data_IF_161099749268
#
_entry.id   IF_161099749268
#
_cell.length_a   1.000
_cell.length_b   1.000
_cell.length_c   1.000
_cell.angle_alpha   90.00
_cell.angle_beta   90.00
_cell.angle_gamma   90.00
#
_symmetry.space_group_name_H-M   'P 1'
#
loop_
_entity.id
_entity.type
_entity.pdbx_description
1 polymer ?
#
# COMPACT_ATOMS: atom_id res chain seq x y z
N UNK A 1 30.73 -44.29 -0.55
CA UNK A 1 30.54 -42.72 -1.42
C UNK A 1 29.22 -42.26 -0.06
N UNK A 2 27.88 -42.86 -0.31
CA UNK A 2 27.00 -42.45 0.88
C UNK A 2 27.71 -41.74 2.00
N UNK A 3 28.78 -42.10 2.61
CA UNK A 3 28.69 -41.89 4.08
C UNK A 3 29.69 -40.33 4.02
N UNK A 4 30.60 -40.62 2.73
CA UNK A 4 31.13 -38.95 2.35
C UNK A 4 30.36 -38.15 1.86
N UNK A 5 29.42 -38.88 1.67
CA UNK A 5 28.36 -37.57 1.31
C UNK A 5 27.55 -36.71 2.48
N UNK A 6 26.74 -38.00 3.11
CA UNK A 6 26.31 -38.00 4.50
C UNK A 6 26.99 -36.48 5.29
N UNK A 7 28.28 -36.92 5.71
CA UNK A 7 28.76 -36.39 6.28
C UNK A 7 29.50 -34.98 5.80
N UNK A 8 29.29 -34.55 4.30
CA UNK A 8 29.78 -32.87 3.78
C UNK A 8 28.22 -32.51 3.57
N UNK A 9 27.31 -33.16 4.18
CA UNK A 9 26.03 -32.38 4.05
C UNK A 9 25.74 -32.16 5.42
N UNK A 10 26.13 -32.73 6.53
CA UNK A 10 26.18 -32.86 7.72
C UNK A 10 27.21 -31.27 8.26
N UNK A 11 28.10 -31.11 8.08
CA UNK A 11 29.01 -30.09 7.61
C UNK A 11 28.47 -29.04 7.35
N UNK A 12 27.95 -29.51 5.70
CA UNK A 12 27.19 -28.01 5.38
C UNK A 12 26.13 -27.02 6.42
N UNK A 13 25.15 -28.47 6.66
CA UNK A 13 24.52 -28.00 8.00
C UNK A 13 24.45 -27.37 9.56
N UNK A 14 25.45 -28.01 10.18
CA UNK A 14 26.42 -26.99 10.65
C UNK A 14 26.38 -26.02 10.67
N UNK A 15 27.23 -25.51 9.27
CA UNK A 15 27.68 -24.16 9.32
C UNK A 15 26.16 -23.51 8.62
N UNK A 16 25.19 -23.88 9.07
CA UNK A 16 23.92 -22.73 9.25
C UNK A 16 23.94 -22.32 10.08
N UNK A 17 24.14 -20.81 10.25
CA UNK A 17 24.08 -20.31 11.14
C UNK A 17 22.96 -19.89 11.74
N UNK A 18 22.69 -20.33 12.92
CA UNK A 18 21.36 -20.24 13.55
C UNK A 18 20.43 -19.00 13.22
N UNK A 19 21.49 -17.57 14.17
CA UNK A 19 20.82 -16.78 13.93
C UNK A 19 20.55 -16.07 12.03
N UNK A 20 21.30 -16.17 11.74
CA UNK A 20 20.57 -16.13 10.37
C UNK A 20 19.74 -16.83 9.80
N UNK A 21 19.23 -18.00 10.41
CA UNK A 21 18.02 -18.63 9.74
C UNK A 21 16.95 -18.38 10.33
N UNK A 22 16.99 -18.10 11.87
CA UNK A 22 15.97 -16.93 13.15
C UNK A 22 15.66 -16.32 12.04
N UNK A 23 16.67 -15.24 11.59
CA UNK A 23 16.42 -13.90 10.61
C UNK A 23 15.31 -13.92 10.01
N UNK A 24 15.53 -15.33 8.91
CA UNK A 24 15.23 -15.76 7.47
C UNK A 24 14.04 -16.26 7.94
N UNK A 25 13.73 -16.74 8.86
CA UNK A 25 12.29 -17.07 9.25
C UNK A 25 11.37 -16.35 9.83
N UNK A 26 12.06 -15.54 10.46
CA UNK A 26 11.14 -13.65 10.82
C UNK A 26 9.69 -13.58 10.31
N UNK A 27 8.77 -13.49 10.73
CA UNK A 27 7.15 -13.77 10.99
C UNK A 27 6.74 -12.10 11.26
N UNK A 28 7.76 -11.46 12.51
CA UNK A 28 7.22 -10.49 13.03
C UNK A 28 6.13 -9.07 11.81
N UNK A 29 7.13 -9.31 10.96
CA UNK A 29 6.57 -8.03 9.89
C UNK A 29 5.01 -8.33 9.50
N UNK A 30 4.76 -9.78 9.52
CA UNK A 30 3.79 -9.91 8.56
C UNK A 30 2.84 -11.03 9.41
N UNK A 31 2.68 -10.43 10.78
CA UNK A 31 1.34 -10.71 11.79
C UNK A 31 -0.02 -10.60 11.60
N UNK A 32 -0.51 -11.68 12.13
CA UNK A 32 -1.90 -11.90 11.57
C UNK A 32 -2.87 -10.53 12.54
N UNK A 33 -2.02 -10.45 13.60
CA UNK A 33 -2.71 -9.14 14.30
C UNK A 33 -2.68 -8.03 13.92
N UNK A 34 -1.30 -7.62 13.15
CA UNK A 34 -0.86 -6.16 12.43
C UNK A 34 -2.13 -6.28 11.01
N UNK A 35 -2.41 -7.82 10.34
CA UNK A 35 -3.34 -7.65 9.20
C UNK A 35 -4.59 -7.27 9.71
N UNK A 36 -5.52 -7.89 10.54
CA UNK A 36 -6.60 -7.29 11.49
C UNK A 36 -6.71 -5.92 11.95
N UNK A 37 -5.40 -5.61 12.05
CA UNK A 37 -5.59 -3.99 12.27
C UNK A 37 -5.84 -3.21 11.31
N UNK A 38 -4.79 -3.74 10.48
CA UNK A 38 -5.11 -3.18 8.96
C UNK A 38 -6.23 -2.72 8.29
N UNK A 39 -6.95 -4.16 8.46
CA UNK A 39 -8.16 -4.02 8.18
C UNK A 39 -8.66 -2.89 8.85
N UNK A 40 -9.11 -2.78 9.90
CA UNK A 40 -10.12 -2.26 11.02
C UNK A 40 -9.75 -0.40 10.93
N UNK A 41 -8.62 -0.09 10.21
CA UNK A 41 -7.84 1.15 10.09
C UNK A 41 -8.54 1.38 9.26
N UNK A 42 -8.77 0.48 8.13
CA UNK A 42 -9.46 0.77 6.64
C UNK A 42 -10.89 1.20 6.72
N UNK A 43 -11.81 0.76 7.98
CA UNK A 43 -13.23 0.83 8.43
C UNK A 43 -12.87 2.26 9.15
N UNK A 44 -11.74 2.55 9.90
CA UNK A 44 -11.66 4.02 10.74
C UNK A 44 -11.62 4.91 10.07
N UNK A 45 -10.22 4.92 8.79
CA UNK A 45 -10.00 5.92 8.20
C UNK A 45 -11.07 6.24 6.79
N UNK A 46 -11.72 5.36 6.77
CA UNK A 46 -12.61 5.26 5.10
C UNK A 46 -14.06 6.34 6.46
N UNK A 47 -14.18 5.80 7.44
CA UNK A 47 -15.31 6.94 8.16
C UNK A 47 -15.06 8.31 8.28
N UNK A 48 -13.50 8.33 9.10
CA UNK A 48 -13.17 9.68 8.60
C UNK A 48 -12.92 10.61 7.52
N UNK A 49 -12.63 9.65 6.82
CA UNK A 49 -12.37 10.37 5.34
C UNK A 49 -13.84 11.00 5.00
N UNK A 50 -14.80 10.41 5.35
CA UNK A 50 -16.32 10.71 4.93
C UNK A 50 -16.64 11.82 5.62
N UNK A 51 -15.87 12.18 6.83
CA UNK A 51 -16.13 13.40 7.84
C UNK A 51 -15.40 14.45 7.21
N UNK A 52 -14.80 14.31 6.02
CA UNK A 52 -13.77 15.59 6.08
C UNK A 52 -14.81 16.01 4.69
N UNK A 53 -14.84 17.68 4.94
CA UNK A 53 -16.02 18.10 3.55
C UNK A 53 -15.17 18.65 2.58
N UNK A 54 -13.84 19.04 3.14
CA UNK A 54 -12.78 19.19 1.83
C UNK A 54 -12.53 18.39 1.03
N UNK A 55 -12.79 16.72 1.22
CA UNK A 55 -12.67 15.76 -0.12
C UNK A 55 -13.88 16.11 -1.09
N UNK A 56 -15.24 16.45 -0.76
CA UNK A 56 -16.06 16.35 -1.84
C UNK A 56 -16.30 18.03 -2.52
N UNK A 57 -15.38 18.69 -2.38
CA UNK A 57 -14.93 20.03 -3.20
C UNK A 57 -15.22 20.09 -4.38
N UNK A 58 -15.78 21.24 -4.97
CA UNK A 58 -15.94 21.12 -6.52
C UNK A 58 -14.96 20.99 -7.27
N UNK A 59 -13.39 21.16 -7.36
CA UNK A 59 -12.48 20.82 -7.70
C UNK A 59 -12.32 18.85 -7.42
N UNK A 60 -12.06 18.47 -6.70
CA UNK A 60 -12.18 17.11 -6.44
C UNK A 60 -13.26 16.40 -6.88
N UNK A 61 -14.22 16.68 -7.18
CA UNK A 61 -15.64 16.17 -7.42
C UNK A 61 -15.77 16.50 -9.02
N UNK A 62 -15.45 17.20 -9.96
CA UNK A 62 -14.88 17.06 -11.61
C UNK A 62 -14.79 16.70 -11.77
N UNK A 63 -13.27 16.58 -10.91
CA UNK A 63 -11.67 15.41 -11.70
C UNK A 63 -13.01 13.87 -11.33
N UNK A 64 -13.01 13.55 -10.28
CA UNK A 64 -13.89 12.14 -9.90
C UNK A 64 -14.87 12.05 -11.04
N UNK A 65 -15.61 13.00 -11.07
CA UNK A 65 -16.48 12.47 -12.70
C UNK A 65 -15.70 12.39 -13.39
N UNK A 66 -14.89 12.83 -14.38
CA UNK A 66 -13.97 12.23 -15.20
C UNK A 66 -13.65 11.39 -15.48
N UNK A 67 -12.42 10.74 -14.27
CA UNK A 67 -12.16 9.74 -13.87
C UNK A 67 -12.91 8.51 -13.90
N UNK A 68 -14.29 8.75 -13.48
CA UNK A 68 -15.59 7.38 -13.67
C UNK A 68 -15.91 7.37 -15.04
N UNK A 69 -15.69 8.63 -15.33
CA UNK A 69 -16.35 8.50 -17.30
C UNK A 69 -14.85 7.73 -17.88
N UNK A 70 -13.71 8.08 -17.59
CA UNK A 70 -12.78 7.41 -18.24
C UNK A 70 -12.71 6.25 -17.57
N UNK A 71 -13.01 5.37 -16.08
CA UNK A 71 -13.03 4.17 -16.16
C UNK A 71 -13.96 3.39 -16.70
N UNK A 72 -14.98 4.01 -16.76
CA UNK A 72 -16.32 3.63 -17.62
C UNK A 72 -15.98 3.21 -19.23
N UNK A 73 -15.32 4.41 -20.03
CA UNK A 73 -15.01 4.23 -21.30
C UNK A 73 -13.77 3.32 -21.53
N UNK A 74 -12.60 2.80 -20.52
CA UNK A 74 -11.60 1.78 -20.56
C UNK A 74 -12.62 0.63 -20.54
N UNK A 75 -13.31 0.56 -19.25
CA UNK A 75 -14.50 -0.94 -19.18
C UNK A 75 -14.92 -1.18 -20.42
N UNK A 76 -15.22 -0.24 -21.48
CA UNK A 76 -16.14 -0.40 -22.54
C UNK A 76 -15.32 -0.76 -23.31
N UNK A 77 -14.00 -0.57 -23.58
CA UNK A 77 -12.90 -0.57 -24.85
C UNK A 77 -12.30 -1.79 -24.37
N UNK A 78 -12.03 -2.07 -23.04
CA UNK A 78 -11.43 -3.81 -22.82
C UNK A 78 -12.67 -4.63 -23.08
N UNK A 79 -14.14 -4.78 -22.55
CA UNK A 79 -15.15 -5.18 -22.43
C UNK A 79 -16.20 -5.87 -24.06
N UNK A 80 -15.71 -4.58 -24.76
CA UNK A 80 -16.36 -4.68 -26.44
C UNK A 80 -15.56 -6.07 -27.49
N UNK A 81 -14.37 -6.13 -27.57
CA UNK A 81 -13.56 -7.28 -27.78
C UNK A 81 -13.97 -8.59 -27.36
N UNK A 82 -14.16 -8.79 -26.13
CA UNK A 82 -14.54 -10.01 -25.18
C UNK A 82 -15.60 -9.87 -25.82
N UNK A 83 -17.05 -8.91 -25.67
CA UNK A 83 -18.33 -9.26 -26.06
C UNK A 83 -18.40 -9.95 -27.48
N UNK A 84 -17.95 -8.81 -27.90
CA UNK A 84 -18.08 -9.14 -29.76
C UNK A 84 -17.29 -10.65 -30.00
N UNK A 85 -16.52 -11.16 -29.69
CA UNK A 85 -15.76 -12.65 -29.56
C UNK A 85 -16.44 -13.33 -29.03
N UNK A 86 -17.60 -13.44 -27.82
CA UNK A 86 -18.63 -14.38 -27.61
C UNK A 86 -19.75 -14.04 -28.12
N UNK A 87 -19.92 -13.26 -28.41
CA UNK A 87 -20.89 -13.02 -29.90
C UNK A 87 -20.92 -13.79 -31.23
N UNK A 88 -19.23 -13.42 -31.76
CA UNK A 88 -19.23 -14.02 -32.88
C UNK A 88 -19.18 -15.68 -32.73
N UNK A 89 -18.71 -16.01 -31.57
CA UNK A 89 -18.18 -17.71 -31.12
C UNK A 89 -19.73 -18.21 -31.28
N UNK A 90 -20.96 -17.52 -30.13
CA UNK A 90 -22.32 -17.86 -30.51
C UNK A 90 -22.80 -17.98 -31.56
N UNK A 91 -22.57 -17.09 -32.32
CA UNK A 91 -23.18 -16.81 -33.60
C UNK A 91 -22.62 -18.10 -34.82
N UNK A 92 -21.47 -18.44 -34.35
CA UNK A 92 -20.58 -19.42 -35.13
C UNK A 92 -21.50 -21.07 -34.77
N UNK A 93 -22.16 -20.83 -33.49
CA UNK A 93 -22.47 -22.07 -32.71
C UNK A 93 -24.04 -22.39 -33.71
N UNK A 94 -24.44 -21.13 -34.00
CA UNK A 94 -26.40 -21.52 -34.97
C UNK A 94 -25.87 -21.68 -36.31
N UNK A 95 -24.52 -21.93 -36.96
CA UNK A 95 -24.09 -22.26 -38.25
C UNK A 95 -23.34 -23.59 -38.57
N UNK A 96 -22.65 -23.77 -37.02
CA UNK A 96 -21.95 -25.14 -36.66
C UNK A 96 -22.47 -25.84 -35.96
N UNK A 97 -23.11 -26.83 -36.09
CA UNK A 97 -23.25 -27.88 -34.58
C UNK A 97 -21.84 -28.01 -33.49
N UNK A 98 -21.36 -27.31 -33.16
CA UNK A 98 -20.56 -26.66 -31.76
C UNK A 98 -20.92 -27.85 -30.20
N UNK A 99 -21.58 -28.74 -30.53
CA UNK A 99 -22.26 -29.34 -29.20
C UNK A 99 -21.46 -30.39 -28.90
N UNK A 100 -20.35 -30.91 -29.57
CA UNK A 100 -19.07 -32.07 -29.20
C UNK A 100 -17.89 -31.35 -29.23
N UNK A 101 -17.88 -29.89 -28.71
CA UNK A 101 -16.34 -29.05 -28.78
C UNK A 101 -16.31 -27.94 -27.91
N UNK A 102 -15.84 -28.72 -26.63
CA UNK A 102 -15.65 -28.17 -25.21
C UNK A 102 -14.92 -26.58 -25.26
N UNK A 103 -14.59 -25.50 -26.40
CA UNK A 103 -13.58 -24.83 -26.70
C UNK A 103 -14.08 -23.59 -26.20
N UNK A 104 -15.77 -23.32 -25.96
CA UNK A 104 -16.16 -22.15 -26.03
C UNK A 104 -16.11 -21.81 -24.22
N UNK A 105 -16.17 -22.32 -23.65
CA UNK A 105 -17.15 -22.68 -21.86
C UNK A 105 -14.27 -22.53 -21.77
N UNK A 106 -13.94 -22.98 -22.38
CA UNK A 106 -12.49 -22.91 -22.20
C UNK A 106 -11.45 -21.71 -22.78
N UNK A 107 -12.17 -21.24 -23.58
CA UNK A 107 -11.50 -19.93 -24.57
C UNK A 107 -12.27 -18.81 -23.55
N UNK A 108 -13.84 -18.90 -23.45
CA UNK A 108 -14.42 -17.67 -22.24
C UNK A 108 -14.02 -17.37 -21.10
N UNK A 109 -13.76 -18.78 -20.84
CA UNK A 109 -13.36 -18.69 -18.93
C UNK A 109 -11.20 -18.23 -19.37
N UNK A 110 -10.56 -18.61 -20.34
CA UNK A 110 -9.61 -17.95 -20.72
C UNK A 110 -9.10 -17.01 -20.81
N UNK A 111 -9.78 -16.53 -21.46
CA UNK A 111 -10.03 -15.02 -22.05
C UNK A 111 -10.30 -13.80 -20.45
N UNK A 112 -11.04 -14.36 -19.75
CA UNK A 112 -11.37 -13.69 -18.31
C UNK A 112 -10.40 -13.87 -17.25
N UNK A 113 -9.94 -14.99 -17.83
CA UNK A 113 -8.36 -15.29 -16.70
C UNK A 113 -7.70 -14.47 -16.87
N UNK A 114 -7.42 -14.04 -18.03
CA UNK A 114 -6.51 -13.76 -19.10
C UNK A 114 -6.14 -11.88 -18.46
N UNK A 115 -7.90 -11.37 -18.86
CA UNK A 115 -8.04 -9.98 -18.79
C UNK A 115 -7.81 -9.62 -17.30
N UNK A 116 -8.56 -10.39 -16.44
CA UNK A 116 -8.49 -10.23 -14.82
C UNK A 116 -7.39 -10.23 -13.99
N UNK A 117 -6.89 -11.78 -13.83
CA UNK A 117 -5.39 -12.42 -13.41
C UNK A 117 -4.41 -11.87 -13.87
N UNK A 118 -3.94 -12.41 -15.33
CA UNK A 118 -2.84 -11.79 -16.21
C UNK A 118 -2.56 -10.59 -16.47
N UNK A 119 -3.49 -10.40 -16.75
CA UNK A 119 -3.23 -8.31 -16.89
C UNK A 119 -3.58 -7.60 -15.83
N UNK A 120 -4.25 -8.00 -15.13
CA UNK A 120 -4.99 -7.14 -14.22
C UNK A 120 -5.42 -5.83 -14.60
N UNK A 121 -5.84 -5.80 -15.66
CA UNK A 121 -6.42 -4.63 -16.16
C UNK A 121 -7.04 -3.81 -15.08
N UNK A 122 -7.73 -3.80 -14.16
CA UNK A 122 -8.30 -2.91 -12.81
C UNK A 122 -7.34 -2.21 -12.20
N UNK A 123 -6.15 -3.10 -12.04
CA UNK A 123 -4.95 -2.29 -11.63
C UNK A 123 -4.12 -1.66 -12.18
N UNK A 124 -3.91 -1.84 -13.82
CA UNK A 124 -3.91 -1.07 -14.86
C UNK A 124 -4.35 -0.13 -14.57
N UNK A 125 -5.38 0.06 -14.90
CA UNK A 125 -6.60 1.72 -15.22
C UNK A 125 -6.42 2.49 -14.13
N UNK A 126 -6.25 2.10 -12.34
CA UNK A 126 -5.67 2.16 -11.50
C UNK A 126 -4.34 2.91 -11.16
N UNK A 127 -3.61 2.84 -12.17
CA UNK A 127 -1.78 3.16 -12.03
C UNK A 127 -2.26 4.03 -12.98
N UNK A 128 -2.88 4.10 -14.21
CA UNK A 128 -3.04 4.85 -15.52
C UNK A 128 -3.46 6.14 -14.84
N UNK A 129 -4.75 6.20 -13.95
CA UNK A 129 -5.27 7.79 -13.42
C UNK A 129 -4.52 8.70 -12.70
N UNK A 130 -3.31 7.75 -12.01
CA UNK A 130 -2.83 8.72 -11.36
C UNK A 130 -1.59 9.62 -12.39
N UNK A 131 -1.38 8.93 -13.60
CA UNK A 131 -0.72 10.05 -14.52
C UNK A 131 -2.15 10.95 -15.18
N UNK A 132 -2.77 10.52 -14.94
CA UNK A 132 -4.27 12.16 -15.89
C UNK A 132 -4.40 12.68 -14.84
N UNK A 133 -4.67 12.46 -13.42
CA UNK A 133 -5.27 13.45 -13.04
C UNK A 133 -4.01 13.75 -11.05
N UNK A 134 -3.30 15.26 -11.30
CA UNK A 134 -2.38 15.08 -10.20
C UNK A 134 -3.07 16.16 -9.18
N UNK A 135 -4.10 15.67 -9.16
CA UNK A 135 -5.41 16.02 -7.62
C UNK A 135 -5.17 15.04 -6.39
N UNK A 136 -4.50 13.91 -6.67
CA UNK A 136 -4.25 12.97 -5.47
C UNK A 136 -3.41 13.21 -3.93
N UNK A 137 -2.30 14.29 -4.71
CA UNK A 137 -1.26 14.48 -3.97
C UNK A 137 -2.01 15.73 -2.96
N UNK A 138 -2.86 16.75 -3.54
CA UNK A 138 -3.62 17.93 -3.05
C UNK A 138 -4.52 16.91 -2.10
N UNK A 139 -5.45 16.34 -2.45
CA UNK A 139 -6.56 15.41 -1.26
C UNK A 139 -5.45 14.46 0.25
N UNK A 140 -4.33 13.80 -0.50
CA UNK A 140 -3.77 12.98 0.36
C UNK A 140 -3.42 14.84 1.72
N UNK A 141 -2.95 15.81 1.27
CA UNK A 141 -2.40 17.10 2.29
C UNK A 141 -3.81 17.73 2.48
N UNK A 142 -4.86 18.02 2.24
CA UNK A 142 -6.07 18.42 2.63
C UNK A 142 -7.17 17.40 3.39
N UNK A 143 -6.63 16.06 3.53
CA UNK A 143 -6.98 14.83 4.34
C UNK A 143 -6.05 15.15 5.90
N UNK A 144 -4.45 15.76 5.43
CA UNK A 144 -3.51 15.54 6.18
C UNK A 144 -3.96 16.78 7.14
N UNK A 145 -4.14 17.58 6.69
CA UNK A 145 -4.25 18.90 7.20
C UNK A 145 -5.82 18.63 8.26
N UNK A 146 -6.51 18.07 7.89
CA UNK A 146 -7.84 17.59 8.62
C UNK A 146 -8.04 17.34 9.77
N UNK A 147 -7.14 15.88 9.64
CA UNK A 147 -6.88 15.29 10.56
C UNK A 147 -6.00 15.56 11.63
N UNK A 148 -5.05 16.70 11.65
CA UNK A 148 -4.22 17.32 12.82
C UNK A 148 -5.47 18.64 13.19
N UNK A 149 -6.21 18.98 12.64
CA UNK A 149 -7.27 20.02 13.10
C UNK A 149 -8.15 19.40 13.87
N UNK A 150 -8.36 17.91 13.59
CA UNK A 150 -9.29 17.12 14.52
C UNK A 150 -9.03 16.81 15.77
N UNK A 151 -7.35 16.23 15.35
CA UNK A 151 -7.02 16.26 16.29
C UNK A 151 -6.73 16.96 17.38
N UNK A 152 -6.32 18.06 17.05
CA UNK A 152 -6.35 19.14 18.54
C UNK A 152 -7.25 19.65 18.78
N UNK A 153 -8.68 19.60 18.00
CA UNK A 153 -9.87 19.58 18.55
C UNK A 153 -10.60 18.75 19.15
N UNK A 154 -10.50 17.53 19.59
CA UNK A 154 -10.45 16.45 20.59
C UNK A 154 -9.64 16.49 21.45
N UNK A 155 -7.97 17.11 21.41
CA UNK A 155 -7.37 17.22 22.64
C UNK A 155 -7.13 18.62 22.99
N UNK A 156 -8.23 18.94 23.09
CA UNK A 156 -8.44 20.77 23.36
C UNK A 156 -8.74 20.37 24.96
N UNK A 157 -8.84 19.82 25.92
CA UNK A 157 -8.39 19.72 27.22
C UNK A 157 -7.64 18.52 27.66
N UNK A 158 -6.50 18.23 27.11
CA UNK A 158 -4.99 17.55 27.11
C UNK A 158 -4.08 18.31 28.00
N UNK A 159 -3.24 17.87 28.22
CA UNK A 159 -1.85 18.77 28.57
C UNK A 159 -1.23 18.75 27.38
N UNK A 160 -1.05 19.79 27.22
CA UNK A 160 -0.14 20.41 25.89
C UNK A 160 1.39 19.98 25.45
N UNK A 161 1.82 19.46 26.67
CA UNK A 161 3.08 18.68 26.72
C UNK A 161 2.76 16.87 26.08
N UNK A 162 1.71 16.35 26.30
CA UNK A 162 1.19 15.39 25.95
C UNK A 162 0.88 15.12 24.23
N UNK A 163 0.55 16.58 23.53
CA UNK A 163 0.11 16.08 22.48
C UNK A 163 1.09 15.90 20.99
N UNK A 164 0.72 15.28 20.49
CA UNK A 164 1.94 14.81 19.20
C UNK A 164 1.93 16.05 18.51
N UNK A 165 2.79 15.97 17.85
CA UNK A 165 3.62 17.14 16.65
C UNK A 165 2.69 16.98 15.60
N UNK A 166 2.17 17.96 14.83
CA UNK A 166 1.69 18.25 13.81
C UNK A 166 2.28 17.50 12.50
N UNK A 167 1.62 16.93 11.77
CA UNK A 167 2.13 16.46 10.22
C UNK A 167 1.89 17.45 9.10
N UNK A 168 0.46 17.97 8.96
CA UNK A 168 0.66 19.09 7.54
C UNK A 168 1.60 20.54 7.41
N UNK A 169 1.85 20.95 8.84
CA UNK A 169 2.98 21.77 8.82
C UNK A 169 4.00 21.55 8.43
N UNK A 170 4.89 20.79 8.69
CA UNK A 170 6.15 20.04 8.37
C UNK A 170 6.25 19.39 7.21
N UNK A 171 5.13 18.49 7.23
CA UNK A 171 5.48 18.02 5.83
C UNK A 171 5.18 19.11 4.63
N UNK A 172 4.21 19.88 4.40
CA UNK A 172 3.83 21.32 3.21
C UNK A 172 5.28 21.73 2.87
N UNK A 173 6.30 21.65 4.07
CA UNK A 173 7.22 22.40 3.78
C UNK A 173 8.62 21.64 3.13
N UNK A 174 8.07 20.51 3.17
CA UNK A 174 9.51 19.35 2.75
C UNK A 174 9.32 19.53 0.95
N UNK A 175 10.15 19.85 -0.03
CA UNK A 175 10.10 19.89 -1.12
C UNK A 175 10.19 18.33 -1.91
N UNK A 176 8.97 18.54 -3.03
CA UNK A 176 8.50 17.36 -3.11
C UNK A 176 9.43 17.27 -4.42
N UNK A 177 10.21 16.34 -4.61
CA UNK A 177 11.06 15.26 -5.46
C UNK A 177 10.38 15.10 -6.33
N UNK A 178 10.51 15.35 -7.64
CA UNK A 178 10.27 14.48 -8.84
C UNK A 178 10.19 13.09 -8.99
N UNK A 179 9.07 12.19 -8.36
CA UNK A 179 9.39 10.71 -8.22
C UNK A 179 8.53 10.51 -9.37
N UNK A 180 9.66 9.97 -10.62
CA UNK A 180 9.29 9.34 -11.76
C UNK A 180 8.64 10.08 -12.57
N UNK A 181 7.35 10.87 -12.35
CA UNK A 181 5.34 11.16 -12.46
C UNK A 181 5.58 12.66 -12.42
N UNK A 182 6.32 13.63 -12.43
CA UNK A 182 6.20 15.07 -12.97
C UNK A 182 7.12 15.96 -13.11
N UNK A 183 8.29 15.31 -13.90
CA UNK A 183 9.42 16.08 -15.15
C UNK A 183 9.52 15.10 -16.23
N UNK A 184 9.44 15.84 -17.01
CA UNK A 184 9.46 15.03 -19.08
C UNK A 184 8.02 14.57 -19.10
N UNK A 185 7.19 15.63 -20.60
CA UNK A 185 6.33 15.12 -21.15
C UNK A 185 5.36 13.96 -20.25
N UNK A 186 4.44 14.21 -20.06
CA UNK A 186 2.97 13.18 -19.39
C UNK A 186 3.03 12.06 -20.85
N UNK A 187 3.04 11.82 -21.75
CA UNK A 187 3.32 11.26 -22.79
C UNK A 187 4.48 10.60 -22.45
N UNK A 188 5.61 10.66 -22.04
CA UNK A 188 6.85 9.76 -21.99
C UNK A 188 6.52 9.10 -20.48
N UNK A 189 6.12 9.58 -19.01
CA UNK A 189 5.66 9.27 -18.02
C UNK A 189 4.50 8.10 -18.82
N UNK A 190 3.72 7.80 -19.50
CA UNK A 190 2.62 6.94 -19.94
C UNK A 190 3.42 5.99 -20.78
N UNK A 191 4.58 6.48 -21.43
CA UNK A 191 4.78 5.47 -22.20
C UNK A 191 5.87 4.61 -21.83
N UNK A 192 6.92 5.09 -20.99
CA UNK A 192 7.56 4.38 -19.39
C UNK A 192 6.64 3.56 -18.59
N UNK A 193 5.33 4.00 -18.23
CA UNK A 193 4.50 2.69 -17.84
C UNK A 193 3.85 1.40 -18.36
N UNK A 194 3.50 2.35 -19.88
CA UNK A 194 3.09 1.06 -20.97
C UNK A 194 4.28 0.07 -20.85
N UNK A 195 5.47 0.47 -20.79
CA UNK A 195 6.41 -0.62 -21.40
C UNK A 195 7.18 -1.56 -20.37
N UNK A 196 6.62 -0.73 -18.79
CA UNK A 196 6.48 -1.71 -17.77
C UNK A 196 6.10 -2.69 -17.39
N UNK A 197 4.06 -2.41 -17.56
CA UNK A 197 3.39 -3.25 -17.25
C UNK A 197 3.63 -4.19 -18.84
N UNK A 198 3.83 -3.80 -19.97
CA UNK A 198 4.18 -4.70 -21.19
C UNK A 198 5.03 -5.83 -20.69
N UNK A 199 6.21 -5.20 -19.97
CA UNK A 199 7.16 -5.84 -19.84
C UNK A 199 7.01 -7.21 -18.34
N UNK A 200 6.09 -6.58 -17.50
CA UNK A 200 5.17 -7.77 -16.63
C UNK A 200 4.48 -8.75 -17.26
N UNK A 201 3.73 -8.03 -17.99
CA UNK A 201 2.27 -8.87 -18.62
C UNK A 201 3.16 -10.05 -19.44
N UNK A 202 4.23 -9.60 -20.16
CA UNK A 202 5.04 -10.49 -21.19
C UNK A 202 6.15 -11.69 -20.53
N UNK A 203 6.19 -11.47 -19.49
CA UNK A 203 6.84 -12.38 -18.46
C UNK A 203 5.80 -13.59 -17.42
N UNK A 204 4.53 -12.75 -17.78
CA UNK A 204 3.52 -13.45 -16.91
C UNK A 204 2.78 -14.28 -18.10
N UNK A 205 3.01 -13.69 -19.25
CA UNK A 205 2.69 -14.79 -19.72
C UNK A 205 3.77 -16.07 -20.43
N UNK A 206 4.67 -16.38 -20.36
CA UNK A 206 5.72 -17.07 -20.30
C UNK A 206 5.52 -18.26 -19.04
N UNK A 207 5.45 -17.64 -17.69
CA UNK A 207 4.69 -18.38 -17.04
C UNK A 207 3.48 -19.45 -16.73
N UNK A 208 3.04 -18.22 -17.42
CA UNK A 208 1.56 -19.14 -18.16
C UNK A 208 1.68 -19.99 -19.17
N UNK A 209 2.29 -19.79 -20.44
CA UNK A 209 2.74 -20.74 -21.25
C UNK A 209 3.80 -21.93 -20.74
N UNK A 210 4.53 -21.36 -20.46
CA UNK A 210 5.65 -22.88 -19.27
C UNK A 210 4.32 -23.68 -18.57
N UNK A 211 3.66 -23.04 -18.12
CA UNK A 211 2.78 -23.82 -17.36
C UNK A 211 1.96 -24.88 -18.13
N UNK A 212 1.23 -24.95 -19.59
CA UNK A 212 1.24 -26.28 -20.31
C UNK A 212 2.48 -27.17 -21.01
N UNK A 213 3.44 -26.97 -20.01
CA UNK A 213 4.29 -28.04 -20.86
C UNK A 213 3.80 -29.21 -19.93
N UNK A 214 4.15 -30.46 -20.04
CA UNK A 214 3.90 -32.27 -19.58
C UNK A 214 5.34 -32.24 -18.39
N UNK A 215 4.73 -32.78 -17.47
CA UNK A 215 5.40 -32.66 -16.21
C UNK A 215 5.77 -32.01 -15.74
N UNK A 216 6.41 -30.35 -16.19
CA UNK A 216 7.09 -29.40 -15.50
C UNK A 216 5.97 -28.91 -15.65
N UNK A 217 4.98 -28.51 -15.95
CA UNK A 217 4.40 -27.03 -16.02
C UNK A 217 3.35 -26.98 -14.55
N UNK A 218 3.16 -28.59 -14.04
CA UNK A 218 2.66 -28.36 -12.52
C UNK A 218 3.09 -27.75 -11.46
N UNK A 219 4.74 -27.51 -11.80
CA UNK A 219 5.17 -27.03 -10.74
C UNK A 219 6.06 -25.75 -10.88
N UNK A 220 5.52 -24.95 -12.32
CA UNK A 220 6.09 -23.69 -12.59
C UNK A 220 5.15 -22.76 -12.16
N UNK A 221 3.58 -22.62 -11.97
CA UNK A 221 3.08 -22.04 -11.27
C UNK A 221 3.51 -21.83 -9.88
N UNK A 222 3.48 -22.97 -9.04
CA UNK A 222 3.61 -22.92 -7.82
C UNK A 222 5.50 -22.35 -7.34
N UNK A 223 6.65 -22.59 -8.34
CA UNK A 223 7.58 -22.03 -8.11
C UNK A 223 7.77 -20.75 -8.42
N UNK A 224 7.37 -20.31 -8.81
CA UNK A 224 7.48 -18.58 -10.06
C UNK A 224 6.35 -17.97 -8.53
N UNK A 225 4.96 -18.39 -8.33
CA UNK A 225 4.40 -17.78 -7.39
C UNK A 225 5.40 -17.64 -6.07
N UNK A 226 6.04 -18.69 -5.71
CA UNK A 226 7.12 -19.09 -4.44
C UNK A 226 8.11 -18.33 -4.59
N UNK A 227 9.01 -18.03 -5.39
CA UNK A 227 10.09 -17.05 -5.95
C UNK A 227 9.56 -16.17 -5.84
N UNK A 228 8.41 -15.45 -5.94
CA UNK A 228 7.93 -13.85 -5.85
C UNK A 228 7.37 -13.39 -4.82
N UNK A 229 6.61 -14.19 -3.84
CA UNK A 229 6.24 -14.26 -2.57
C UNK A 229 7.10 -14.12 -1.78
N UNK A 230 8.18 -15.33 -1.61
CA UNK A 230 9.70 -15.04 -1.10
C UNK A 230 10.47 -14.02 -0.80
N UNK A 231 10.60 -13.25 -2.23
CA UNK A 231 11.22 -12.38 -2.43
C UNK A 231 10.48 -10.49 -1.55
N UNK A 232 9.38 -10.83 -1.56
CA UNK A 232 8.46 -9.92 -0.91
C UNK A 232 8.21 -9.79 0.53
N UNK A 233 7.76 -10.94 1.22
CA UNK A 233 7.54 -11.21 2.64
C UNK A 233 8.84 -12.21 2.85
N UNK A 234 9.55 -12.43 2.44
CA UNK A 234 10.27 -13.38 2.97
C UNK A 234 10.64 -14.77 3.25
N UNK A 235 11.24 -15.95 3.97
CA UNK A 235 11.37 -17.36 3.55
C UNK A 235 10.14 -17.89 4.47
N UNK A 236 10.23 -17.35 6.29
CA UNK A 236 9.40 -17.76 6.88
C UNK A 236 7.89 -17.64 6.31
N UNK A 237 6.68 -16.50 6.49
CA UNK A 237 5.81 -16.36 5.39
C UNK A 237 5.43 -17.42 4.38
N UNK A 238 6.41 -17.17 3.51
CA UNK A 238 6.16 -18.05 2.26
C UNK A 238 6.19 -19.55 2.79
N UNK A 239 7.19 -19.88 3.60
CA UNK A 239 7.27 -21.15 3.81
C UNK A 239 5.96 -21.62 4.32
N UNK A 240 5.53 -21.24 5.09
CA UNK A 240 4.07 -21.45 5.83
C UNK A 240 2.91 -21.46 4.81
N UNK A 241 2.58 -20.34 4.03
CA UNK A 241 2.06 -20.34 2.77
C UNK A 241 1.87 -21.51 1.81
N UNK A 242 3.12 -21.54 1.33
CA UNK A 242 3.07 -22.35 0.17
C UNK A 242 3.43 -24.08 0.95
N UNK A 243 3.54 -24.26 1.66
CA UNK A 243 3.83 -25.87 2.64
C UNK A 243 2.30 -25.93 2.67
N UNK A 244 1.66 -25.07 3.45
CA UNK A 244 0.16 -25.40 3.57
C UNK A 244 -0.42 -25.90 2.14
N UNK A 245 0.17 -24.42 1.24
CA UNK A 245 -0.51 -24.79 -0.02
C UNK A 245 -0.15 -25.83 -0.70
N UNK A 246 0.15 -27.22 0.04
CA UNK A 246 0.41 -28.22 -0.46
C UNK A 246 -1.12 -29.06 -0.47
N UNK A 247 -1.83 -29.04 0.77
CA UNK A 247 -2.89 -29.45 1.06
C UNK A 247 -3.97 -28.61 0.56
N UNK A 248 -4.07 -27.00 0.61
CA UNK A 248 -4.56 -25.86 0.40
C UNK A 248 -5.09 -26.21 -1.46
N UNK A 249 -6.63 -26.38 -2.03
CA UNK A 249 -7.00 -26.01 -3.58
C UNK A 249 -5.56 -24.44 -4.44
N UNK A 250 -5.35 -24.90 -5.31
CA UNK A 250 -4.69 -24.16 -6.19
C UNK A 250 -5.26 -22.53 -5.85
N UNK A 251 -6.68 -22.88 -6.33
CA UNK A 251 -7.62 -21.90 -6.18
C UNK A 251 -7.49 -20.93 -5.38
N UNK A 252 -6.95 -20.79 -4.05
CA UNK A 252 -7.24 -20.29 -3.23
C UNK A 252 -5.70 -19.43 -3.25
N UNK A 253 -4.44 -20.51 -3.59
CA UNK A 253 -3.39 -19.64 -3.33
C UNK A 253 -3.37 -18.81 -4.43
N UNK A 254 -4.39 -18.70 -5.67
CA UNK A 254 -3.56 -18.30 -6.43
C UNK A 254 -4.68 -16.53 -6.10
N UNK A 255 -5.98 -16.72 -5.78
CA UNK A 255 -6.82 -15.35 -5.03
C UNK A 255 -5.77 -14.90 -4.00
N UNK A 256 -5.13 -15.64 -3.13
CA UNK A 256 -4.28 -14.93 -2.40
C UNK A 256 -3.39 -14.28 -2.65
N UNK A 257 -2.67 -14.52 -3.64
CA UNK A 257 -1.53 -14.38 -4.50
C UNK A 257 -1.96 -13.00 -4.90
N UNK A 258 -3.10 -12.78 -5.71
CA UNK A 258 -3.80 -11.90 -6.62
C UNK A 258 -3.81 -10.92 -5.11
N UNK A 259 -4.41 -11.17 -4.96
CA UNK A 259 -4.87 -10.26 -3.35
C UNK A 259 -3.83 -9.44 -2.73
N UNK A 260 -2.86 -10.45 -2.26
CA UNK A 260 -1.61 -9.63 -1.60
C UNK A 260 -0.69 -8.51 -3.11
N UNK A 261 -0.59 -8.93 -4.11
CA UNK A 261 0.16 -8.19 -4.80
C UNK A 261 -0.92 -7.43 -5.51
N UNK A 262 -1.92 -7.15 -5.75
CA UNK A 262 -3.01 -6.19 -5.95
C UNK A 262 -2.58 -4.97 -4.74
N UNK A 263 -2.99 -5.38 -3.51
CA UNK A 263 -2.91 -4.92 -2.05
C UNK A 263 -1.80 -4.16 -1.98
N UNK A 264 -0.42 -4.52 -2.32
CA UNK A 264 1.04 -3.98 -2.37
C UNK A 264 1.11 -2.87 -2.88
N UNK A 265 0.40 -3.65 -4.67
CA UNK A 265 0.45 -2.09 -5.39
C UNK A 265 -0.25 -1.40 -5.12
N UNK A 266 -1.46 -1.22 -4.55
CA UNK A 266 -2.47 -0.04 -4.36
C UNK A 266 -1.82 0.65 -3.31
N UNK A 267 -1.20 -0.17 -2.28
CA UNK A 267 -0.65 0.34 -1.19
C UNK A 267 0.72 1.72 -1.57
N UNK A 268 1.49 1.06 -2.43
CA UNK A 268 2.54 1.97 -2.75
C UNK A 268 1.94 3.09 -3.76
N UNK A 269 0.95 2.81 -4.24
CA UNK A 269 0.52 3.98 -5.38
C UNK A 269 -0.21 5.05 -4.45
N UNK A 270 -1.60 4.61 -2.93
CA UNK A 270 -1.53 5.64 -1.87
C UNK A 270 -0.51 6.08 -1.16
N UNK A 271 0.30 5.68 -0.79
CA UNK A 271 1.61 6.19 -0.02
C UNK A 271 2.24 6.98 -0.68
N UNK A 272 2.49 7.15 -2.22
CA UNK A 272 3.42 8.04 -2.79
C UNK A 272 3.29 9.27 -2.63
N UNK A 273 2.27 10.15 -1.98
CA UNK A 273 2.09 11.22 -1.77
C UNK A 273 3.28 11.73 -0.57
N UNK A 274 3.47 10.61 0.56
CA UNK A 274 3.90 10.61 1.09
C UNK A 274 5.64 10.61 0.97
N UNK A 275 5.98 9.76 0.28
CA UNK A 275 7.46 9.39 -0.27
C UNK A 275 7.94 10.69 -1.14
N UNK A 276 7.08 11.21 -1.35
CA UNK A 276 7.67 12.29 -2.78
C UNK A 276 7.92 13.32 -2.35
N UNK A 277 7.66 13.37 -0.27
CA UNK A 277 8.48 14.40 0.30
C UNK A 277 9.12 14.04 1.23
N UNK A 278 8.87 12.31 1.49
CA UNK A 278 10.23 12.18 2.67
C UNK A 278 10.73 11.39 1.75
N UNK A 279 12.43 11.97 1.20
CA UNK A 279 13.37 11.47 0.57
C UNK A 279 13.98 10.13 1.22
N UNK A 280 13.02 8.94 0.73
CA UNK A 280 13.74 7.73 1.23
C UNK A 280 14.65 7.24 -0.35
N UNK A 281 15.68 6.62 0.02
CA UNK A 281 16.55 5.80 -0.49
C UNK A 281 15.87 3.87 -1.02
N UNK A 282 16.00 3.94 -2.31
CA UNK A 282 15.19 2.63 -2.03
C UNK A 282 15.36 1.62 -1.32
N UNK A 283 16.20 1.24 -0.60
CA UNK A 283 16.76 0.61 0.31
C UNK A 283 15.90 0.67 1.21
N UNK A 284 15.87 2.01 2.05
CA UNK A 284 15.12 2.00 3.46
C UNK A 284 13.46 2.41 2.64
N UNK A 285 12.98 2.57 1.51
CA UNK A 285 11.90 2.63 1.27
C UNK A 285 11.17 0.83 1.19
N UNK A 286 12.60 0.10 0.89
CA UNK A 286 12.16 -1.20 1.11
C UNK A 286 11.98 -1.70 2.47
N UNK A 287 12.86 -1.42 3.23
CA UNK A 287 12.47 -1.02 5.03
C UNK A 287 11.52 -0.71 5.29
N UNK A 288 10.90 0.10 4.95
CA UNK A 288 9.74 1.13 5.68
C UNK A 288 8.52 0.36 5.39
N UNK A 289 8.49 -0.17 4.29
CA UNK A 289 7.13 -1.39 3.54
C UNK A 289 7.33 -2.93 3.97
N UNK A 290 8.57 -2.99 4.69
CA UNK A 290 8.94 -4.47 4.95
C UNK A 290 8.32 -4.36 6.31
N UNK A 291 9.01 -3.47 7.30
CA UNK A 291 8.67 -3.26 8.51
C UNK A 291 7.20 -2.96 9.31
N UNK A 292 5.96 -2.81 8.31
CA UNK A 292 4.89 -2.85 8.13
C UNK A 292 4.01 -3.50 7.29
N UNK A 293 4.50 -4.51 6.50
CA UNK A 293 4.20 -5.46 5.82
C UNK A 293 2.86 -5.92 5.73
N UNK A 294 2.63 -6.61 7.32
CA UNK A 294 1.21 -7.17 7.25
C UNK A 294 -0.16 -5.91 7.72
N UNK A 295 0.48 -5.14 8.17
CA UNK A 295 -0.23 -4.00 8.77
C UNK A 295 -1.19 -3.19 6.94
N UNK A 296 0.24 -2.93 6.64
CA UNK A 296 -0.45 -2.52 5.00
C UNK A 296 -0.84 -3.35 4.59
N UNK A 297 -0.87 -4.68 4.25
CA UNK A 297 -1.67 -5.79 3.73
C UNK A 297 -2.98 -5.75 3.84
N UNK A 298 -3.32 -5.44 5.49
CA UNK A 298 -4.69 -5.60 5.72
C UNK A 298 -5.05 -4.45 5.46
N UNK A 299 -4.92 -3.17 5.85
CA UNK A 299 -5.05 -1.86 4.62
C UNK A 299 -5.42 -2.17 3.60
N UNK A 300 -4.60 -2.44 2.83
CA UNK A 300 -4.76 -2.58 1.31
C UNK A 300 -5.46 -3.50 0.93
N UNK A 301 -6.15 -4.83 1.53
CA UNK A 301 -6.72 -5.53 1.61
C UNK A 301 -8.49 -5.05 1.60
N UNK A 302 -8.31 -3.72 3.01
CA UNK A 302 -9.93 -3.03 2.68
C UNK A 302 -10.69 -2.63 1.64
N UNK A 303 -9.66 -1.55 0.93
CA UNK A 303 -10.07 -1.03 0.10
C UNK A 303 -10.04 -1.98 -1.10
N UNK A 304 -8.88 -2.64 -1.55
CA UNK A 304 -8.98 -3.51 -2.46
C UNK A 304 -10.50 -4.19 -2.84
N UNK A 305 -10.92 -4.50 -1.90
CA UNK A 305 -12.17 -5.21 -1.93
C UNK A 305 -13.59 -4.13 -2.37
N UNK A 306 -13.39 -2.43 -1.58
CA UNK A 306 -14.54 -1.79 -1.77
C UNK A 306 -14.36 -1.42 -3.31
N UNK A 307 -13.23 -1.34 -4.03
CA UNK A 307 -12.08 -0.96 -5.24
C UNK A 307 -13.10 -1.79 -6.37
N UNK A 308 -13.23 -3.32 -5.87
CA UNK A 308 -14.20 -4.01 -6.26
C UNK A 308 -15.77 -3.75 -7.18
N UNK A 309 -16.20 -2.75 -6.26
CA UNK A 309 -17.27 -2.74 -6.20
C UNK A 309 -17.35 -1.45 -7.84
N UNK A 310 -18.38 -2.29 -9.06
CA UNK A 310 -17.80 -1.43 -9.77
C UNK A 310 -18.71 0.16 -9.59
N UNK A 311 -18.55 1.34 -10.60
CA UNK A 311 -18.93 2.47 -10.69
C UNK A 311 -18.50 3.44 -9.30
N UNK A 312 -18.19 3.10 -8.31
CA UNK A 312 -17.64 3.65 -7.12
C UNK A 312 -16.12 3.96 -6.97
N UNK A 313 -15.18 2.96 -7.93
CA UNK A 313 -13.94 2.98 -7.63
C UNK A 313 -12.96 3.96 -7.93
N UNK A 314 -13.57 5.01 -8.27
CA UNK A 314 -13.26 6.65 -7.76
C UNK A 314 -13.39 7.50 -7.07
N UNK A 315 -14.26 7.56 -6.46
CA UNK A 315 -14.96 8.15 -5.11
C UNK A 315 -14.03 7.24 -4.02
N UNK A 316 -14.32 5.92 -4.01
CA UNK A 316 -13.71 4.90 -2.83
C UNK A 316 -11.73 5.03 -3.05
N UNK A 317 -11.38 5.06 -4.43
CA UNK A 317 -9.92 5.74 -4.10
C UNK A 317 -9.39 7.33 -4.14
N UNK A 318 -10.43 7.65 -4.36
CA UNK A 318 -10.31 9.37 -2.81
C UNK A 318 -10.37 9.29 -1.40
N UNK A 319 -11.28 8.70 -0.77
CA UNK A 319 -11.25 8.02 0.29
C UNK A 319 -10.28 7.19 0.90
N UNK A 320 -9.95 6.09 -0.33
CA UNK A 320 -8.69 5.76 0.13
C UNK A 320 -7.12 6.45 0.33
N UNK A 321 -7.24 7.49 -0.62
CA UNK A 321 -6.05 8.24 -0.18
C UNK A 321 -5.98 8.83 0.94
N UNK A 322 -7.40 9.74 1.19
CA UNK A 322 -7.85 10.58 2.62
C UNK A 322 -7.58 9.53 3.97
N UNK A 323 -7.75 8.03 3.73
CA UNK A 323 -7.95 7.88 4.83
C UNK A 323 -6.28 6.77 4.81
N UNK A 324 -5.56 7.10 3.61
CA UNK A 324 -3.85 6.91 4.25
C UNK A 324 -3.30 8.09 4.34
N UNK A 325 -3.76 9.47 4.57
CA UNK A 325 -3.37 10.58 5.30
C UNK A 325 -3.42 10.25 6.65
N UNK A 326 -4.56 9.77 7.14
CA UNK A 326 -5.15 9.08 8.17
C UNK A 326 -4.05 7.91 9.01
N UNK A 327 -3.79 6.76 7.98
CA UNK A 327 -2.95 6.07 8.44
C UNK A 327 -1.56 6.29 8.61
N UNK A 328 -1.18 7.21 8.22
CA UNK A 328 -0.06 8.06 8.08
C UNK A 328 0.78 8.03 9.46
N UNK A 329 -0.78 8.77 10.31
CA UNK A 329 -0.47 9.45 11.39
C UNK A 329 -0.65 8.53 12.74
N UNK A 330 -0.63 7.20 12.54
CA UNK A 330 -0.93 6.33 13.33
C UNK A 330 0.49 5.26 13.15
N UNK A 331 1.04 5.44 11.67
CA UNK A 331 2.35 4.27 11.79
C UNK A 331 3.55 4.91 10.79
N UNK A 332 3.78 6.07 11.10
CA UNK A 332 5.28 7.13 11.29
C UNK A 332 5.28 7.93 12.45
N UNK A 333 5.88 8.41 12.87
CA UNK A 333 6.32 9.56 13.87
C UNK A 333 5.95 10.63 13.02
N UNK A 334 5.82 12.00 13.89
CA UNK A 334 5.46 13.56 13.14
C UNK A 334 6.25 13.46 12.34
N UNK A 335 6.75 14.25 11.26
CA UNK A 335 7.84 14.61 10.46
C UNK A 335 8.60 15.98 11.51
N UNK A 336 9.86 16.09 11.48
CA UNK A 336 10.35 17.39 11.91
C UNK A 336 10.35 18.51 10.84
N UNK A 337 10.88 19.40 11.26
CA UNK A 337 11.15 20.33 10.31
C UNK A 337 12.22 20.31 9.28
N UNK A 338 12.03 21.09 8.20
CA UNK A 338 12.36 19.83 7.14
C UNK A 338 13.82 20.02 7.17
N UNK A 339 14.64 21.14 7.88
CA UNK A 339 16.15 21.05 8.45
C UNK A 339 16.91 18.74 8.46
N UNK A 340 15.67 18.47 9.70
CA UNK A 340 15.82 17.45 9.67
C UNK A 340 15.58 16.00 8.91
N UNK A 341 15.17 16.47 7.42
CA UNK A 341 14.08 15.32 6.60
C UNK A 341 14.81 14.27 6.76
N UNK A 342 15.95 14.24 6.18
CA UNK A 342 16.69 13.05 6.35
C UNK A 342 17.51 12.31 7.04
N UNK A 343 17.34 12.75 8.65
CA UNK A 343 17.36 11.82 9.92
C UNK A 343 16.11 11.17 9.99
N UNK A 344 14.99 12.13 9.56
CA UNK A 344 13.78 11.20 9.76
C UNK A 344 13.31 10.05 8.94
N UNK A 345 13.67 10.43 7.67
CA UNK A 345 13.60 9.57 6.43
C UNK A 345 14.70 8.28 6.85
N UNK A 346 15.67 8.15 7.93
CA UNK A 346 16.53 6.79 8.53
C UNK A 346 15.32 6.64 9.68
N UNK A 347 14.75 7.73 10.28
CA UNK A 347 14.68 6.76 12.00
C UNK A 347 13.49 6.18 11.24
N UNK A 348 12.60 6.45 10.27
CA UNK A 348 11.35 5.93 10.01
C UNK A 348 11.22 4.60 8.85
N UNK A 349 12.49 3.86 8.79
CA UNK A 349 12.32 2.82 8.51
C UNK A 349 12.22 1.36 9.23
N UNK A 350 12.54 0.97 10.81
CA UNK A 350 11.60 0.69 11.45
C UNK A 350 10.76 1.17 11.89
N UNK A 351 9.36 0.38 12.88
CA UNK A 351 8.19 0.68 12.79
C UNK A 351 8.46 1.02 14.28
N UNK A 352 8.84 1.58 15.20
CA UNK A 352 9.38 1.97 16.91
C UNK A 352 8.16 1.64 17.85
N UNK A 353 6.63 2.34 17.00
CA UNK A 353 5.95 2.47 17.89
C UNK A 353 4.54 0.78 17.80
N UNK A 354 5.42 -0.03 17.36
CA UNK A 354 4.34 -1.08 16.61
C UNK A 354 3.57 -1.98 17.45
N UNK A 355 4.68 -2.08 18.80
CA UNK A 355 3.66 -3.45 19.63
C UNK A 355 2.89 -2.61 20.90
N UNK A 356 2.88 -0.98 20.90
CA UNK A 356 1.91 0.03 21.28
C UNK A 356 0.74 -0.09 20.44
N UNK A 357 0.86 0.15 19.50
CA UNK A 357 0.03 0.33 18.34
C UNK A 357 -1.08 -0.77 18.06
N UNK A 358 -0.46 -2.33 18.05
CA UNK A 358 -0.91 -3.25 17.96
C UNK A 358 -1.94 -3.79 19.60
N UNK A 359 -1.83 -3.48 20.31
CA UNK A 359 -2.14 -3.68 21.83
C UNK A 359 -3.19 -2.55 21.94
N UNK A 360 -3.58 -1.65 21.56
CA UNK A 360 -4.42 -0.59 22.15
C UNK A 360 -6.13 -1.00 21.31
N UNK A 361 -6.83 -1.15 21.94
CA UNK A 361 -8.12 -1.07 21.53
C UNK A 361 -8.77 -0.34 20.71
N UNK A 362 -9.45 -0.42 19.75
CA UNK A 362 -9.98 0.27 18.74
C UNK A 362 -10.41 2.43 18.82
N UNK A 363 -11.22 2.16 20.21
CA UNK A 363 -11.93 3.00 20.47
C UNK A 363 -10.76 4.04 21.05
N UNK A 364 -9.38 3.37 21.29
CA UNK A 364 -8.62 4.45 21.66
C UNK A 364 -7.19 4.75 20.70
N UNK A 365 -7.44 4.44 19.55
CA UNK A 365 -6.44 4.22 18.34
C UNK A 365 -6.41 6.02 18.33
N UNK A 366 -6.76 6.68 18.92
CA UNK A 366 -6.97 8.45 18.86
C UNK A 366 -6.05 8.56 20.20
N UNK A 367 -5.39 7.49 21.28
CA UNK A 367 -4.83 8.03 22.12
C UNK A 367 -3.10 7.86 22.26
N UNK A 368 -2.72 6.70 21.44
CA UNK A 368 -1.18 6.60 21.22
C UNK A 368 -0.72 7.54 20.13
N UNK A 369 0.61 8.24 21.24
CA UNK A 369 1.79 9.12 20.09
C UNK A 369 2.80 8.73 19.86
N UNK A 370 3.04 8.89 18.63
CA UNK A 370 4.88 8.44 19.01
C UNK A 370 5.23 10.02 19.59
N UNK A 371 5.82 9.71 20.53
CA UNK A 371 6.93 11.20 20.87
C UNK A 371 7.88 11.47 19.68
N UNK A 372 8.13 12.89 19.65
CA UNK A 372 9.25 13.08 19.17
C UNK A 372 10.40 13.04 19.83
N UNK A 373 11.46 12.58 19.70
CA UNK A 373 13.13 12.04 20.29
C UNK A 373 13.61 13.40 20.79
N UNK A 374 13.15 14.68 20.31
CA UNK A 374 13.60 15.74 19.69
C UNK A 374 12.95 16.74 21.21
N UNK A 375 12.69 16.43 21.90
CA UNK A 375 12.25 17.73 23.24
C UNK A 375 12.87 16.60 24.95
N UNK A 376 13.88 16.55 24.54
CA UNK A 376 14.67 16.41 25.75
C UNK A 376 15.39 17.64 26.11
N UNK A 377 14.73 18.97 26.47
CA UNK A 377 14.74 20.04 27.25
C UNK A 377 15.43 19.77 28.79
N UNK A 378 16.51 19.76 29.36
CA UNK A 378 17.45 20.09 30.54
C UNK A 378 16.39 20.60 31.53
N UNK A 379 15.75 19.71 32.47
CA UNK A 379 15.10 20.23 33.39
C UNK A 379 16.29 21.28 34.33
N UNK A 380 16.65 22.42 34.49
CA UNK A 380 17.05 23.17 35.42
C UNK A 380 15.88 23.83 36.92
N UNK A 381 16.04 23.34 37.61
CA UNK A 381 14.86 24.22 38.49
C UNK A 381 14.63 25.53 38.43
N UNK A 382 13.65 25.94 38.56
CA UNK A 382 13.41 27.13 38.57
C UNK A 382 12.89 28.50 37.49
N UNK A 383 11.74 28.32 37.39
CA UNK A 383 10.77 29.78 37.37
C UNK A 383 9.08 29.50 36.78
N UNK A 384 8.37 29.73 37.69
CA UNK A 384 6.89 29.37 37.80
C UNK A 384 6.48 30.48 36.18
N UNK A 385 6.26 30.20 35.35
CA UNK A 385 5.61 31.21 34.73
C UNK A 385 4.08 30.74 33.94
N UNK A 386 2.71 30.80 34.01
CA UNK A 386 2.03 30.62 33.98
C UNK A 386 1.52 29.30 33.06
N UNK A 387 1.10 28.62 33.27
CA UNK A 387 0.43 27.60 32.46
C UNK A 387 -0.88 28.16 31.66
N UNK A 388 -0.33 28.13 30.33
CA UNK A 388 -2.79 28.53 29.54
C UNK A 388 -3.13 27.36 30.22
N UNK A 389 -4.35 27.08 30.86
CA UNK A 389 -5.13 25.86 30.55
C UNK A 389 -6.16 25.58 29.43
N UNK A 390 -5.25 25.79 27.90
CA UNK A 390 -6.25 25.50 26.75
C UNK A 390 -5.07 25.34 25.81
N UNK A 391 -5.02 23.79 25.73
CA UNK A 391 -4.14 23.38 24.38
C UNK A 391 -3.87 24.28 23.23
N UNK A 392 -3.32 24.65 22.52
CA UNK A 392 -2.63 25.17 21.39
C UNK A 392 -3.32 25.08 20.24
N UNK A 393 -3.99 26.48 19.83
CA UNK A 393 -4.85 26.52 18.64
C UNK A 393 -3.90 26.09 17.73
N UNK A 394 -4.89 25.94 16.23
CA UNK A 394 -4.10 25.15 15.31
C UNK A 394 -2.73 26.35 14.39
N UNK A 395 -3.49 27.73 14.82
CA UNK A 395 -2.30 29.07 14.39
C UNK A 395 -0.81 29.24 15.19
N UNK A 396 -1.82 28.53 16.84
CA UNK A 396 -0.72 28.78 17.91
C UNK A 396 0.07 27.34 17.81
N UNK A 397 -0.19 25.94 17.70
CA UNK A 397 1.07 25.55 17.39
C UNK A 397 1.83 25.12 16.03
N UNK A 398 1.25 26.07 15.02
CA UNK A 398 2.08 26.50 13.71
C UNK A 398 3.34 27.19 14.25
N UNK A 399 2.68 28.19 15.16
CA UNK A 399 3.55 29.02 15.67
C UNK A 399 4.55 29.01 16.84
N UNK A 400 4.45 27.92 17.90
CA UNK A 400 5.15 27.44 18.53
C UNK A 400 6.54 26.90 17.90
N UNK A 401 5.93 25.78 16.72
CA UNK A 401 7.14 25.08 16.16
C UNK A 401 8.03 26.20 15.54
N UNK A 402 7.66 27.69 15.02
CA UNK A 402 8.33 28.99 14.78
C UNK A 402 9.09 29.40 15.53
N UNK A 403 8.62 29.64 16.77
CA UNK A 403 9.68 30.02 18.29
C UNK A 403 10.84 29.55 18.64
N UNK A 404 10.24 28.02 18.78
CA UNK A 404 11.85 27.27 19.17
C UNK A 404 12.94 27.82 17.89
N UNK A 405 12.29 27.62 16.86
CA UNK A 405 13.45 28.52 16.11
C UNK A 405 14.22 29.49 16.07
N UNK A 406 13.96 30.51 16.78
CA UNK A 406 14.58 31.57 17.09
C UNK A 406 15.57 31.42 18.31
N UNK A 407 14.96 30.73 19.01
CA UNK A 407 16.45 30.59 19.97
C UNK A 407 17.17 29.50 20.21
N UNK A 408 17.53 28.97 18.81
CA UNK A 408 18.67 27.81 18.25
C UNK A 408 19.12 28.79 17.03
#
# INVERSE_FOLDING_TARGET
>A
MADKVVHKLEDKLEKIDKDELKKAFDTSHFDINAIVRGIQLTLVGANRALQNPEIFTNSHYRQAAIAVAAGIAIRLIVQIPIIALKLLIRGSALIWDLDQTSWDDTIVNGLDLLANHVLQIPLFLMTLMRYVTPTLDNMFMDSLKWVDMTYVQKHKHDNPDEIRDMYYPNLSKYKVKDGSTHTTSTAEAVSMFLYRFARKAGISLIIFGLSYVPYVGRFVLPAASFYTFNKAVGLGPAAIIFGTGVVLPKKYLIIFLQTYFASRSLMRELLEPYFARVHMTKSQKKNWFHSREGLLFGFGIGFYTLLRVPLLGVLIYGIAEASTAYLITKITDPPPPAAQANEYAISQQEWTNKHEFLSLSLFDLDTLHPKSEGSKATSAPGSATAIPNDPPSYDEATSRGRKERRDL
#
